data_IF_870810396656
#
_entry.id   IF_870810396656
#
_cell.length_a   1.000
_cell.length_b   1.000
_cell.length_c   1.000
_cell.angle_alpha   90.00
_cell.angle_beta   90.00
_cell.angle_gamma   90.00
#
_symmetry.space_group_name_H-M   'P 1'
#
loop_
_entity.id
_entity.type
_entity.pdbx_description
1 polymer ?
#
# COMPACT_ATOMS: atom_id res chain seq x y z
N UNK A 1 -8.41 -14.12 -17.64
CA UNK A 1 -9.71 -13.35 -17.24
C UNK A 1 -8.36 -12.76 -16.03
N UNK A 2 -8.72 -11.69 -14.99
CA UNK A 2 -7.90 -10.51 -14.48
C UNK A 2 -8.15 -11.51 -12.64
N UNK A 3 -7.39 -12.06 -12.14
CA UNK A 3 -7.70 -12.74 -10.77
C UNK A 3 -7.97 -11.80 -9.57
N UNK A 4 -8.67 -11.21 -8.83
CA UNK A 4 -7.88 -10.40 -7.62
C UNK A 4 -7.57 -11.05 -6.26
N UNK A 5 -6.97 -11.29 -5.70
CA UNK A 5 -6.84 -11.84 -4.50
C UNK A 5 -6.17 -10.48 -3.02
N UNK A 6 -6.41 -10.99 -1.96
CA UNK A 6 -5.88 -9.57 -0.62
C UNK A 6 -5.36 -10.78 0.55
N UNK A 7 -4.60 -10.40 1.00
CA UNK A 7 -4.37 -10.70 2.15
C UNK A 7 -3.43 -10.13 3.18
N UNK A 8 -3.45 -10.11 4.27
CA UNK A 8 -2.73 -9.71 5.43
C UNK A 8 -1.15 -10.22 5.20
N UNK A 9 -0.26 -9.16 5.22
CA UNK A 9 1.24 -9.43 5.81
C UNK A 9 1.71 -8.70 7.19
N UNK A 10 2.61 -8.76 7.70
CA UNK A 10 2.74 -8.32 9.07
C UNK A 10 4.00 -8.39 9.17
N UNK A 11 4.98 -7.22 9.40
CA UNK A 11 6.34 -6.91 9.64
C UNK A 11 6.92 -6.53 10.41
N UNK A 12 7.78 -7.36 11.40
CA UNK A 12 7.98 -6.66 12.78
C UNK A 12 8.68 -5.97 12.39
N UNK A 13 9.18 -4.54 13.44
CA UNK A 13 9.66 -3.24 13.47
C UNK A 13 10.60 -3.87 14.43
N UNK A 14 11.70 -3.22 14.13
CA UNK A 14 13.20 -3.57 14.72
C UNK A 14 13.06 -2.26 16.36
N UNK A 15 12.90 -3.08 17.20
CA UNK A 15 12.32 -2.33 18.21
C UNK A 15 11.08 -1.84 18.19
N UNK A 16 10.96 -0.37 19.62
CA UNK A 16 9.33 -0.26 19.90
C UNK A 16 9.50 1.16 18.98
N UNK A 17 8.68 1.39 18.06
CA UNK A 17 8.06 2.80 17.19
C UNK A 17 7.40 3.16 18.37
N UNK A 18 7.89 4.03 18.93
CA UNK A 18 6.49 4.75 20.02
C UNK A 18 6.46 6.22 19.14
N UNK A 19 5.32 6.78 19.26
CA UNK A 19 4.90 8.00 19.22
C UNK A 19 3.89 8.39 20.24
N UNK A 20 3.63 10.09 20.82
CA UNK A 20 2.85 10.45 21.43
C UNK A 20 1.31 9.94 21.17
N UNK A 21 0.76 8.68 20.40
CA UNK A 21 -0.34 8.18 20.40
C UNK A 21 -0.17 6.76 20.60
N UNK A 22 1.14 6.78 20.79
CA UNK A 22 0.94 4.64 21.14
C UNK A 22 2.30 4.32 20.68
N UNK A 23 2.30 2.56 20.83
CA UNK A 23 3.84 2.05 20.42
C UNK A 23 3.02 1.23 19.31
N UNK A 24 3.76 0.28 18.54
CA UNK A 24 3.86 -0.40 17.53
C UNK A 24 5.52 -1.40 17.54
N UNK A 25 5.00 -2.57 17.33
CA UNK A 25 6.05 -3.39 17.27
C UNK A 25 6.07 -4.36 16.01
N UNK A 26 4.73 -4.47 15.37
CA UNK A 26 4.65 -4.76 13.84
C UNK A 26 3.90 -3.27 12.87
N UNK A 27 3.88 -3.93 12.48
CA UNK A 27 3.29 -2.76 10.76
C UNK A 27 2.26 -3.79 10.10
N UNK A 28 0.86 -4.01 9.91
CA UNK A 28 0.25 -4.76 9.48
C UNK A 28 -0.66 -4.21 8.36
N UNK A 29 0.02 -4.87 7.05
CA UNK A 29 -0.58 -4.22 5.65
C UNK A 29 -1.49 -5.20 5.38
N UNK A 30 -2.53 -4.15 3.85
CA UNK A 30 -3.15 -5.49 3.47
C UNK A 30 -2.84 -5.06 1.87
N UNK A 31 -2.44 -6.67 1.28
CA UNK A 31 -1.82 -6.73 0.07
C UNK A 31 -2.61 -7.15 -1.02
N UNK A 32 -3.41 -6.44 -2.03
CA UNK A 32 -3.41 -6.82 -3.08
C UNK A 32 -2.61 -7.48 -4.57
N UNK A 33 -3.21 -8.29 -4.80
CA UNK A 33 -2.96 -8.83 -5.70
C UNK A 33 -3.59 -8.94 -6.91
N UNK A 34 -3.48 -9.11 -8.24
CA UNK A 34 -3.83 -8.67 -9.54
C UNK A 34 -3.38 -10.05 -10.79
N UNK A 35 -3.69 -10.66 -10.29
CA UNK A 35 -2.99 -12.12 -11.35
C UNK A 35 -3.85 -11.78 -12.86
N UNK A 36 -2.98 -11.78 -14.50
CA UNK A 36 -3.52 -11.75 -15.58
C UNK A 36 -2.28 -12.47 -16.53
N UNK A 37 -2.96 -13.76 -16.75
CA UNK A 37 -2.10 -14.34 -17.81
C UNK A 37 -0.50 -14.83 -16.86
N UNK A 38 0.47 -14.52 -17.65
CA UNK A 38 2.04 -14.61 -16.80
C UNK A 38 2.39 -13.75 -15.94
N UNK A 39 0.92 -12.32 -15.73
CA UNK A 39 1.73 -11.38 -15.24
C UNK A 39 0.94 -10.84 -13.87
N UNK A 40 1.77 -10.80 -12.62
CA UNK A 40 0.95 -10.44 -11.41
C UNK A 40 1.35 -8.64 -11.06
N UNK A 41 0.61 -8.07 -11.10
CA UNK A 41 0.34 -6.58 -10.24
C UNK A 41 0.08 -7.03 -8.27
N UNK A 42 1.00 -6.33 -8.01
CA UNK A 42 0.92 -6.23 -6.25
C UNK A 42 1.05 -4.86 -5.91
N UNK A 43 0.21 -4.24 -4.86
CA UNK A 43 -0.01 -3.08 -4.07
C UNK A 43 -0.57 -3.21 -2.64
N UNK A 44 0.22 -3.01 -1.79
CA UNK A 44 -0.96 -2.68 -0.56
C UNK A 44 -0.79 -0.98 0.54
N UNK A 45 -1.65 -1.49 0.98
CA UNK A 45 -2.50 -0.61 1.40
C UNK A 45 -2.14 -0.43 3.57
N UNK A 46 -1.65 0.49 3.80
CA UNK A 46 -1.85 0.25 5.68
C UNK A 46 -3.22 0.85 6.04
N UNK A 47 -4.04 0.09 6.84
CA UNK A 47 -4.92 0.48 7.63
C UNK A 47 -4.40 1.83 8.70
N UNK A 48 -5.16 2.77 8.85
CA UNK A 48 -4.87 3.70 9.57
C UNK A 48 -6.29 4.53 10.21
N UNK A 49 -6.49 3.74 12.02
CA UNK A 49 -6.92 3.59 12.62
C UNK A 49 -7.68 5.29 12.93
N UNK A 50 -7.25 6.33 12.15
CA UNK A 50 -7.75 8.12 12.46
C UNK A 50 -8.67 8.20 11.34
N UNK A 51 -8.63 7.44 9.95
CA UNK A 51 -9.43 7.20 9.32
C UNK A 51 -10.71 6.24 9.50
N UNK A 52 -11.05 5.68 10.81
CA UNK A 52 -12.14 4.68 10.72
C UNK A 52 -11.36 3.05 10.07
N UNK A 53 -10.23 3.42 9.34
CA UNK A 53 -9.87 1.72 8.69
C UNK A 53 -9.56 0.79 9.71
N UNK A 54 -9.94 -0.15 9.31
CA UNK A 54 -9.26 -1.50 9.99
C UNK A 54 -8.77 -2.45 8.92
N UNK A 55 -8.02 -3.38 9.52
CA UNK A 55 -7.71 -4.79 8.31
C UNK A 55 -9.08 -5.19 7.79
N UNK A 56 -9.77 -5.73 8.47
CA UNK A 56 -11.06 -6.14 8.14
C UNK A 56 -11.76 -5.45 7.46
N UNK A 57 -11.96 -4.07 8.04
CA UNK A 57 -12.84 -3.22 6.71
C UNK A 57 -12.37 -2.98 5.23
N UNK A 58 -10.41 -3.44 5.27
CA UNK A 58 -9.73 -2.70 4.14
C UNK A 58 -10.25 -3.70 2.86
N UNK A 59 -10.19 -5.43 4.08
CA UNK A 59 -10.03 -6.27 3.40
C UNK A 59 -11.50 -7.32 2.57
N UNK A 60 -12.15 -6.20 3.19
CA UNK A 60 -14.19 -5.96 3.08
C UNK A 60 -14.28 -5.08 1.76
N UNK A 61 -13.44 -3.77 1.51
CA UNK A 61 -13.86 -2.97 0.85
C UNK A 61 -13.04 -3.95 -0.69
N UNK A 62 -11.91 -4.44 -0.66
CA UNK A 62 -11.34 -4.79 -1.47
C UNK A 62 -12.35 -5.75 -2.14
N UNK A 63 -12.57 -6.86 -1.23
CA UNK A 63 -13.57 -7.93 -1.74
C UNK A 63 -14.85 -7.21 -2.58
N UNK A 64 -15.63 -6.22 -1.81
CA UNK A 64 -16.43 -5.93 -2.52
C UNK A 64 -16.39 -5.23 -4.27
N UNK A 65 -15.62 -5.01 -4.24
CA UNK A 65 -14.91 -4.31 -5.98
C UNK A 65 -14.57 -6.10 -6.77
N UNK A 66 -13.79 -6.73 -6.16
CA UNK A 66 -13.59 -8.19 -6.85
C UNK A 66 -14.38 -8.18 -8.28
N UNK A 67 -15.47 -8.81 -8.71
CA UNK A 67 -16.02 -8.96 -9.38
C UNK A 67 -15.83 -8.02 -10.90
N UNK A 68 -15.62 -6.46 -10.50
CA UNK A 68 -15.18 -5.32 -10.97
C UNK A 68 -14.59 -5.37 -11.63
N UNK A 69 -13.18 -5.54 -10.87
CA UNK A 69 -11.63 -6.08 -11.34
C UNK A 69 -11.65 -6.90 -11.74
N UNK A 70 -11.90 -8.09 -11.84
CA UNK A 70 -12.15 -9.36 -12.59
C UNK A 70 -12.29 -9.44 -13.68
N UNK A 71 -13.59 -8.27 -13.85
CA UNK A 71 -14.23 -7.91 -14.87
C UNK A 71 -13.20 -7.01 -16.20
N UNK A 72 -12.53 -6.84 -15.89
CA UNK A 72 -11.07 -5.82 -16.12
C UNK A 72 -12.00 -4.34 -16.14
N UNK A 73 -12.42 -3.97 -14.58
CA UNK A 73 -12.58 -2.77 -14.55
C UNK A 73 -10.65 -1.85 -14.40
N UNK A 74 -10.57 -1.38 -14.71
CA UNK A 74 -9.47 -0.36 -14.84
C UNK A 74 -9.35 0.96 -13.50
N UNK A 75 -8.11 1.19 -13.61
CA UNK A 75 -8.07 2.57 -12.24
C UNK A 75 -8.35 3.72 -12.47
N UNK A 76 -9.18 4.03 -13.36
CA UNK A 76 -10.43 5.35 -14.21
C UNK A 76 -11.45 4.92 -13.21
N UNK A 77 -12.36 3.70 -13.26
CA UNK A 77 -13.49 3.23 -12.82
C UNK A 77 -13.32 2.87 -11.41
N UNK A 78 -11.93 2.53 -10.63
CA UNK A 78 -11.91 2.02 -9.37
C UNK A 78 -11.98 3.79 -8.42
N UNK A 79 -11.89 4.46 -8.65
CA UNK A 79 -11.83 5.84 -8.59
C UNK A 79 -13.60 6.16 -8.23
N UNK A 80 -14.69 5.54 -8.76
CA UNK A 80 -15.78 5.54 -8.53
C UNK A 80 -16.38 4.67 -7.98
N UNK A 81 -15.49 3.47 -7.90
CA UNK A 81 -16.33 2.57 -6.78
C UNK A 81 -15.58 2.15 -5.52
N UNK A 82 -14.49 2.80 -4.94
CA UNK A 82 -13.87 2.93 -3.31
C UNK A 82 -14.10 4.23 -3.13
N UNK A 83 -14.03 4.56 -2.42
CA UNK A 83 -13.55 5.92 -1.34
C UNK A 83 -12.21 5.79 -1.73
N UNK A 84 -11.52 7.14 -1.25
CA UNK A 84 -10.41 7.45 -1.01
C UNK A 84 -9.64 6.80 0.29
N UNK A 85 -8.69 5.42 0.57
CA UNK A 85 -8.54 4.69 1.35
C UNK A 85 -7.46 3.64 1.16
N UNK A 86 -6.94 3.21 2.24
CA UNK A 86 -6.33 2.04 2.38
C UNK A 86 -6.53 1.17 0.90
N UNK A 87 -7.33 0.36 0.85
CA UNK A 87 -8.00 -0.53 -0.39
C UNK A 87 -8.50 -0.22 -1.29
N UNK A 88 -8.74 1.65 -1.86
CA UNK A 88 -8.39 1.72 -3.17
C UNK A 88 -6.91 2.28 -3.27
N UNK A 89 -6.13 2.43 -2.74
CA UNK A 89 -4.63 2.49 -2.78
C UNK A 89 -4.05 1.31 -3.01
N UNK A 90 -4.24 -0.24 -2.28
CA UNK A 90 -3.68 -1.51 -2.19
C UNK A 90 -4.20 -1.59 -3.98
N UNK A 91 -5.16 -1.63 -4.52
CA UNK A 91 -5.93 -1.92 -5.81
C UNK A 91 -5.38 -1.10 -6.75
N UNK A 92 -5.05 0.41 -6.74
CA UNK A 92 -4.98 0.59 -7.80
C UNK A 92 -3.22 1.05 -7.86
N UNK A 93 -2.23 1.04 -7.25
CA UNK A 93 -1.28 -0.28 -7.02
C UNK A 93 -0.85 -0.92 -7.86
N UNK A 94 -2.04 -2.14 -7.44
CA UNK A 94 -1.61 -3.51 -7.94
C UNK A 94 -1.89 -3.43 -9.77
N UNK A 95 -2.60 -2.44 -9.98
CA UNK A 95 -3.18 -2.15 -11.32
C UNK A 95 -1.88 -1.54 -12.30
N UNK A 96 -1.42 -0.52 -11.48
CA UNK A 96 -0.19 -0.03 -11.80
C UNK A 96 0.73 -0.64 -12.41
N UNK A 97 1.26 -1.79 -11.15
CA UNK A 97 2.54 -2.79 -11.32
C UNK A 97 2.19 -3.85 -12.57
N UNK A 98 1.18 -4.37 -12.39
CA UNK A 98 0.38 -5.44 -13.78
C UNK A 98 0.19 -4.33 -14.96
N UNK A 99 0.08 -3.30 -15.16
CA UNK A 99 0.05 -2.69 -16.15
C UNK A 99 1.53 -2.34 -16.59
N UNK A 100 2.35 -2.23 -15.74
CA UNK A 100 4.17 -1.82 -16.15
C UNK A 100 4.54 -3.03 -16.61
N UNK A 101 4.33 -4.27 -15.76
CA UNK A 101 4.64 -5.54 -16.27
C UNK A 101 4.30 -6.41 -17.33
N UNK A 102 3.14 -5.72 -17.96
CA UNK A 102 2.23 -6.08 -19.05
C UNK A 102 3.10 -6.04 -20.33
N UNK A 103 3.02 -4.51 -19.80
CA UNK A 103 4.02 -3.71 -21.27
C UNK A 103 5.70 -3.50 -21.54
N UNK A 104 5.96 -4.15 -20.32
CA UNK A 104 7.14 -3.60 -20.00
C UNK A 104 7.92 -2.62 -20.12
N UNK A 105 6.86 -1.54 -19.80
CA UNK A 105 7.47 -0.34 -19.33
C UNK A 105 6.91 -0.06 -18.04
N UNK A 106 8.52 0.92 -17.05
CA UNK A 106 8.18 1.03 -15.87
C UNK A 106 7.31 2.19 -15.19
N UNK A 107 6.73 2.21 -14.21
CA UNK A 107 5.56 2.76 -13.93
C UNK A 107 5.19 4.17 -14.01
N UNK A 108 6.38 4.70 -13.95
CA UNK A 108 6.82 6.31 -13.94
C UNK A 108 6.79 6.75 -15.18
N UNK A 109 7.55 5.42 -16.26
CA UNK A 109 7.25 6.13 -17.41
C UNK A 109 5.82 6.46 -17.98
N UNK A 110 4.87 4.93 -17.30
CA UNK A 110 3.33 4.90 -17.72
C UNK A 110 2.84 5.79 -17.18
N UNK A 111 3.50 6.91 -15.89
CA UNK A 111 2.94 8.09 -15.60
C UNK A 111 3.02 9.36 -15.78
N UNK A 112 3.59 9.47 -16.99
CA UNK A 112 4.68 10.23 -17.72
C UNK A 112 5.34 11.26 -16.27
N UNK A 113 5.92 10.86 -15.92
CA UNK A 113 6.97 11.25 -14.59
C UNK A 113 8.41 10.86 -15.00
N UNK A 114 9.21 11.60 -15.03
CA UNK A 114 10.85 11.80 -15.55
C UNK A 114 11.14 10.61 -14.40
N UNK A 115 12.10 9.83 -14.98
CA UNK A 115 13.29 8.85 -13.92
C UNK A 115 13.35 9.11 -12.56
N UNK A 116 13.43 8.41 -11.69
CA UNK A 116 13.68 8.40 -10.37
C UNK A 116 14.82 8.95 -9.78
N UNK A 117 15.32 9.81 -9.04
CA UNK A 117 16.17 10.67 -8.47
C UNK A 117 16.17 9.88 -6.85
N UNK A 118 17.32 10.49 -6.49
CA UNK A 118 17.42 10.27 -4.98
C UNK A 118 16.89 11.47 -4.16
N UNK A 119 16.16 11.09 -3.63
CA UNK A 119 15.34 12.14 -2.39
C UNK A 119 15.53 12.36 -1.44
N UNK A 120 15.60 13.33 -0.43
CA UNK A 120 15.93 13.44 0.93
C UNK A 120 14.59 13.22 1.47
N UNK A 121 14.42 12.54 2.62
CA UNK A 121 13.09 12.07 3.34
C UNK A 121 13.77 12.32 5.07
N UNK A 122 12.74 12.58 5.63
CA UNK A 122 12.48 12.47 7.21
C UNK A 122 12.31 11.03 7.74
N UNK A 123 13.38 11.34 8.38
CA UNK A 123 13.38 9.81 9.46
C UNK A 123 12.75 10.24 10.91
N UNK A 124 11.56 9.37 11.46
CA UNK A 124 11.02 9.65 12.52
C UNK A 124 11.85 9.12 13.58
N UNK A 125 12.33 9.69 14.30
CA UNK A 125 12.51 9.26 15.61
C UNK A 125 11.72 8.69 16.76
N UNK A 126 11.77 7.75 17.00
CA UNK A 126 10.58 7.21 18.26
C UNK A 126 11.04 7.79 19.28
N UNK A 127 10.09 8.20 20.32
CA UNK A 127 9.57 8.56 21.73
C UNK A 127 10.57 7.97 22.64
N UNK A 128 11.59 8.38 23.46
CA UNK A 128 12.90 7.71 24.39
C UNK A 128 13.13 8.82 25.29
N UNK A 129 14.05 8.76 26.04
CA UNK A 129 15.03 9.20 27.17
C UNK A 129 15.13 10.13 25.94
N UNK A 130 16.19 11.15 26.27
CA UNK A 130 16.91 12.44 25.58
C UNK A 130 17.61 12.12 25.39
N UNK A 131 18.40 11.33 25.84
CA UNK A 131 20.14 10.51 25.61
C UNK A 131 19.76 9.80 24.22
N UNK A 132 18.40 8.98 24.60
CA UNK A 132 18.60 7.76 23.14
C UNK A 132 18.02 8.41 21.77
N UNK A 133 17.11 9.50 22.11
CA UNK A 133 16.52 9.94 20.91
C UNK A 133 18.17 11.24 20.27
N UNK A 134 18.95 11.56 21.02
CA UNK A 134 19.88 12.17 20.82
C UNK A 134 20.82 11.26 20.06
N UNK A 135 21.38 9.87 20.50
CA UNK A 135 21.61 8.90 19.45
C UNK A 135 21.06 8.69 18.51
N UNK A 136 19.96 8.48 18.14
CA UNK A 136 19.06 8.10 16.85
C UNK A 136 19.09 9.33 16.20
N UNK A 137 19.49 10.48 16.57
CA UNK A 137 19.57 11.59 15.65
C UNK A 137 20.58 12.31 15.17
N UNK A 138 21.51 11.34 15.55
CA UNK A 138 23.39 11.27 14.81
C UNK A 138 23.57 10.66 14.03
#
# INVERSE_FOLDING_TARGET
MPRLAASIERFPILGNFVISRGAKTEAAVVVAAIEDKACRGRGEGVPYARYGETVDSVLAQIGSVRSAIEAGADRVLLQTLLPPGSARNAIDCALWDLAAKRSGVPAHVLAGAAPPVPVATAFTISVGTPEEMAEAAA
#
